data_IF_044823609661
#
_entry.id   IF_044823609661
#
_cell.length_a   1.000
_cell.length_b   1.000
_cell.length_c   1.000
_cell.angle_alpha   90.00
_cell.angle_beta   90.00
_cell.angle_gamma   90.00
#
_symmetry.space_group_name_H-M   'P 1'
#
loop_
_entity.id
_entity.type
_entity.pdbx_description
1 polymer ?
#
# COMPACT_ATOMS: atom_id res chain seq x y z
N UNK A 1 -75.07 44.30 0.61
CA UNK A 1 -74.92 45.39 -0.02
C UNK A 1 -73.51 45.03 -0.15
N UNK A 2 -72.77 45.32 -1.56
CA UNK A 2 -73.03 45.70 -2.33
C UNK A 2 -72.34 44.79 -4.11
N UNK A 3 -72.83 44.50 -5.39
CA UNK A 3 -72.17 43.99 -6.23
C UNK A 3 -71.63 44.86 -7.10
N UNK A 4 -71.25 44.19 -8.28
CA UNK A 4 -70.45 44.58 -9.74
C UNK A 4 -68.76 45.61 -9.63
N UNK A 5 -68.38 45.23 -10.63
CA UNK A 5 -68.59 44.57 -11.98
C UNK A 5 -66.53 44.28 -12.25
N UNK A 6 -66.40 43.12 -13.02
CA UNK A 6 -66.77 43.50 -14.39
C UNK A 6 -66.29 44.18 -15.49
N UNK A 7 -65.22 44.53 -16.68
CA UNK A 7 -64.59 43.56 -17.79
C UNK A 7 -63.10 43.93 -17.54
N UNK A 8 -61.95 43.11 -18.20
CA UNK A 8 -62.14 42.17 -19.61
C UNK A 8 -60.95 41.72 -19.93
N UNK A 9 -60.41 41.37 -21.33
CA UNK A 9 -59.02 40.51 -21.59
C UNK A 9 -58.69 40.82 -22.28
N UNK A 10 -57.65 40.80 -22.61
CA UNK A 10 -56.22 40.88 -23.75
C UNK A 10 -55.31 39.96 -23.95
N UNK A 11 -55.10 38.96 -25.06
CA UNK A 11 -53.96 38.06 -25.16
C UNK A 11 -52.87 38.02 -25.79
N UNK A 12 -51.61 37.87 -25.11
CA UNK A 12 -50.69 37.95 -26.28
C UNK A 12 -50.14 36.63 -25.53
N UNK A 13 -49.36 36.01 -26.83
CA UNK A 13 -48.60 34.57 -26.87
C UNK A 13 -47.03 34.57 -25.79
N UNK A 14 -47.02 33.96 -24.98
CA UNK A 14 -45.85 33.61 -24.55
C UNK A 14 -45.35 32.04 -24.76
N UNK A 15 -44.40 32.08 -25.35
CA UNK A 15 -43.42 30.95 -26.20
C UNK A 15 -43.09 29.84 -25.38
N UNK A 16 -43.77 28.68 -25.64
CA UNK A 16 -43.20 27.55 -24.45
C UNK A 16 -41.85 27.27 -24.84
N UNK A 17 -40.95 27.50 -24.62
CA UNK A 17 -39.48 26.75 -24.46
C UNK A 17 -39.54 25.83 -23.79
N UNK A 18 -39.41 24.79 -24.41
CA UNK A 18 -39.49 23.17 -24.16
C UNK A 18 -37.80 23.19 -23.91
N UNK A 19 -37.21 23.51 -22.53
CA UNK A 19 -36.28 23.61 -22.06
C UNK A 19 -36.27 21.84 -21.47
N UNK A 20 -35.71 20.80 -22.55
CA UNK A 20 -35.50 19.80 -22.89
C UNK A 20 -34.46 19.83 -21.52
N UNK A 21 -34.51 19.32 -20.53
CA UNK A 21 -33.33 18.99 -19.70
C UNK A 21 -33.14 17.17 -20.28
N UNK A 22 -31.72 17.38 -21.33
CA UNK A 22 -31.09 16.58 -21.26
C UNK A 22 -30.19 15.53 -19.72
N UNK A 23 -30.76 15.04 -19.44
CA UNK A 23 -30.60 14.40 -18.08
C UNK A 23 -29.50 13.36 -19.11
N UNK A 24 -28.39 13.94 -18.96
CA UNK A 24 -27.66 12.87 -19.36
C UNK A 24 -26.69 11.52 -18.65
N UNK A 25 -27.45 10.41 -18.73
CA UNK A 25 -27.46 9.24 -18.46
C UNK A 25 -26.04 9.48 -17.68
N UNK A 26 -26.06 9.03 -16.62
CA UNK A 26 -24.94 9.00 -15.64
C UNK A 26 -23.51 8.52 -16.49
N UNK A 27 -22.92 8.89 -16.75
CA UNK A 27 -21.63 7.77 -17.08
C UNK A 27 -21.05 7.55 -16.34
N UNK A 28 -21.13 6.21 -15.95
CA UNK A 28 -20.55 5.60 -14.66
C UNK A 28 -18.65 6.07 -14.74
N UNK A 29 -18.87 6.74 -13.53
CA UNK A 29 -17.09 7.48 -13.43
C UNK A 29 -16.09 5.84 -13.50
N UNK A 30 -14.82 6.42 -13.75
CA UNK A 30 -14.04 5.14 -14.24
C UNK A 30 -13.50 4.61 -12.67
N UNK A 31 -14.25 4.63 -11.87
CA UNK A 31 -14.10 4.28 -10.19
C UNK A 31 -14.87 3.01 -10.11
N UNK A 32 -16.38 3.29 -11.11
CA UNK A 32 -17.61 1.81 -11.42
C UNK A 32 -16.98 0.82 -12.00
N UNK A 33 -15.90 1.28 -12.72
CA UNK A 33 -14.65 0.11 -13.74
C UNK A 33 -15.01 -1.32 -12.71
N UNK A 34 -15.64 -2.34 -13.29
CA UNK A 34 -15.48 -3.49 -12.51
C UNK A 34 -14.74 -4.03 -11.35
N UNK A 35 -15.68 -4.02 -9.63
CA UNK A 35 -14.96 -3.83 -8.92
C UNK A 35 -14.30 -5.45 -8.35
N UNK A 36 -15.08 -6.44 -8.87
CA UNK A 36 -14.20 -7.54 -8.78
C UNK A 36 -13.82 -8.44 -9.67
N UNK A 37 -13.23 -7.76 -10.80
CA UNK A 37 -12.23 -8.37 -11.63
C UNK A 37 -11.14 -9.12 -11.57
N UNK A 38 -11.38 -10.57 -11.09
CA UNK A 38 -10.45 -11.69 -11.01
C UNK A 38 -10.94 -12.58 -9.80
N UNK A 39 -9.40 -13.59 -9.57
CA UNK A 39 -10.59 -14.42 -8.47
C UNK A 39 -9.04 -14.85 -7.56
N UNK A 40 -9.43 -14.69 -6.14
CA UNK A 40 -8.26 -15.02 -5.27
C UNK A 40 -7.95 -16.33 -4.74
N UNK A 41 -6.59 -17.21 -4.51
CA UNK A 41 -5.95 -17.81 -4.66
C UNK A 41 -5.14 -17.95 -3.09
N UNK A 42 -5.63 -18.57 -1.85
CA UNK A 42 -4.70 -18.54 -0.59
C UNK A 42 -3.30 -19.02 -0.88
N UNK A 43 -1.58 -18.61 -0.85
CA UNK A 43 -0.52 -19.14 -0.81
C UNK A 43 -0.20 -19.31 0.42
N UNK A 44 -0.83 -19.59 1.31
CA UNK A 44 -0.11 -19.61 2.69
C UNK A 44 0.37 -18.55 3.22
N UNK A 45 0.96 -18.85 4.67
CA UNK A 45 1.01 -17.62 5.38
C UNK A 45 2.63 -17.65 6.15
N UNK A 46 3.33 -16.43 6.59
CA UNK A 46 4.32 -16.30 7.56
C UNK A 46 4.09 -16.83 8.80
N UNK A 47 3.01 -16.31 9.13
CA UNK A 47 2.50 -16.16 10.80
C UNK A 47 3.00 -18.15 11.50
N UNK A 48 3.90 -18.21 12.22
CA UNK A 48 4.15 -19.26 13.03
C UNK A 48 2.93 -19.04 13.95
N UNK A 49 3.09 -20.47 14.72
CA UNK A 49 1.70 -20.68 15.53
C UNK A 49 2.02 -20.10 16.80
N UNK A 50 3.44 -19.55 17.41
CA UNK A 50 3.97 -18.84 18.54
C UNK A 50 2.89 -17.90 18.69
N UNK A 51 3.22 -17.40 20.39
CA UNK A 51 2.23 -16.33 20.95
C UNK A 51 3.34 -15.06 20.38
N UNK A 52 2.68 -14.23 19.85
CA UNK A 52 3.41 -12.73 19.73
C UNK A 52 3.76 -11.91 21.15
N UNK A 53 4.73 -11.92 21.30
CA UNK A 53 5.47 -10.98 22.70
C UNK A 53 5.14 -9.80 22.23
N UNK A 54 4.03 -9.08 22.32
CA UNK A 54 4.76 -7.16 22.22
C UNK A 54 5.27 -6.79 23.33
N UNK A 55 6.08 -5.57 22.89
CA UNK A 55 5.88 -4.33 24.17
C UNK A 55 4.31 -3.75 24.51
N UNK A 56 3.63 -3.75 25.60
CA UNK A 56 2.83 -3.21 25.72
C UNK A 56 2.88 -1.78 25.39
N UNK A 57 1.69 -1.32 24.53
CA UNK A 57 2.12 0.18 23.80
C UNK A 57 0.74 0.72 24.22
N UNK A 58 0.65 1.72 25.40
CA UNK A 58 -0.78 2.42 26.21
C UNK A 58 -0.36 3.34 25.18
N UNK A 59 -1.24 3.24 24.08
CA UNK A 59 -1.94 4.39 23.35
C UNK A 59 -2.82 4.95 23.79
N UNK A 60 -3.24 6.39 23.96
CA UNK A 60 -4.37 7.07 24.11
C UNK A 60 -4.52 8.12 23.42
N UNK A 61 -5.69 7.81 22.35
CA UNK A 61 -6.27 9.30 22.32
C UNK A 61 -7.04 10.18 22.97
N UNK A 62 -6.96 11.43 22.72
CA UNK A 62 -7.11 12.88 23.18
C UNK A 62 -7.84 13.36 22.45
N UNK A 63 -8.21 13.22 21.23
CA UNK A 63 -9.05 14.25 20.45
C UNK A 63 -10.53 14.93 20.82
N UNK A 64 -11.54 13.50 21.29
CA UNK A 64 -12.57 14.35 21.74
C UNK A 64 -13.09 14.89 23.40
N UNK A 65 -11.86 14.83 24.34
CA UNK A 65 -11.90 15.19 25.81
C UNK A 65 -12.27 14.01 26.29
N UNK A 66 -12.91 13.08 25.61
CA UNK A 66 -13.18 11.18 25.90
C UNK A 66 -11.73 10.40 26.27
N UNK A 67 -11.01 9.99 27.39
CA UNK A 67 -9.82 9.11 27.81
C UNK A 67 -9.88 8.05 26.82
N UNK A 68 -9.24 7.74 25.38
CA UNK A 68 -9.87 6.28 24.88
C UNK A 68 -8.48 5.78 24.48
N UNK A 69 -8.09 4.47 25.56
CA UNK A 69 -7.38 3.85 25.62
C UNK A 69 -6.78 3.06 24.58
N UNK A 70 -5.79 3.06 23.84
CA UNK A 70 -5.26 1.29 22.95
C UNK A 70 -3.90 0.79 23.35
N UNK A 71 -4.27 -0.38 23.00
CA UNK A 71 -2.50 -1.43 22.90
C UNK A 71 -2.81 -1.89 21.81
N UNK A 72 -1.50 -1.95 21.06
CA UNK A 72 -1.42 -2.93 20.00
C UNK A 72 -0.29 -2.59 19.62
N UNK A 73 0.45 -2.82 17.84
CA UNK A 73 1.60 -2.67 17.60
C UNK A 73 1.95 -2.09 16.21
N UNK A 74 2.66 -1.31 16.17
CA UNK A 74 2.87 -0.64 14.73
C UNK A 74 3.49 -1.44 13.44
N UNK A 75 4.39 -2.57 13.89
CA UNK A 75 4.68 -3.04 12.88
C UNK A 75 4.17 -4.48 12.72
N UNK A 76 4.01 -5.07 11.67
CA UNK A 76 3.62 -6.46 11.21
C UNK A 76 3.82 -7.56 12.27
N UNK A 77 2.91 -8.35 12.59
CA UNK A 77 2.97 -9.58 12.99
C UNK A 77 3.22 -10.87 11.96
N UNK A 78 2.83 -10.94 10.87
CA UNK A 78 3.25 -12.01 9.98
C UNK A 78 2.39 -11.13 8.78
N UNK A 79 2.25 -11.61 7.63
CA UNK A 79 1.75 -11.69 6.34
C UNK A 79 1.11 -12.64 5.84
N UNK A 80 -0.38 -12.90 5.22
CA UNK A 80 -0.44 -13.81 4.23
C UNK A 80 -0.76 -13.65 2.63
N UNK A 81 0.00 -14.28 1.92
CA UNK A 81 0.32 -14.39 0.86
C UNK A 81 -1.18 -14.43 -0.16
N UNK A 82 -1.40 -13.99 -1.27
CA UNK A 82 -2.65 -14.25 -1.94
C UNK A 82 -2.22 -14.14 -3.44
N UNK A 83 -2.38 -14.89 -4.35
CA UNK A 83 -2.55 -15.01 -5.77
C UNK A 83 -3.47 -14.10 -6.28
N UNK A 84 -4.08 -13.12 -7.00
CA UNK A 84 -4.76 -12.26 -7.73
C UNK A 84 -4.75 -13.14 -8.88
N UNK A 85 -5.62 -13.55 -9.78
CA UNK A 85 -5.43 -13.38 -10.97
C UNK A 85 -6.86 -13.18 -11.49
N UNK A 86 -6.67 -12.13 -12.58
CA UNK A 86 -7.28 -11.29 -13.54
C UNK A 86 -8.25 -12.74 -14.52
N UNK A 87 -10.10 -11.92 -15.04
CA UNK A 87 -10.70 -12.47 -15.87
C UNK A 87 -9.89 -12.56 -17.25
N UNK A 88 -10.32 -13.56 -18.00
CA UNK A 88 -9.52 -14.04 -19.65
C UNK A 88 -9.95 -12.81 -20.64
N UNK A 89 -10.56 -11.66 -20.31
CA UNK A 89 -10.78 -10.22 -20.56
C UNK A 89 -10.58 -8.93 -19.67
N UNK A 90 -9.64 -8.84 -19.58
CA UNK A 90 -9.56 -7.93 -18.57
C UNK A 90 -9.03 -6.52 -19.14
N UNK A 91 -9.94 -5.12 -18.38
CA UNK A 91 -9.54 -4.09 -18.88
C UNK A 91 -8.84 -3.14 -18.10
N UNK A 92 -8.26 -2.10 -18.50
CA UNK A 92 -7.18 -1.19 -18.22
C UNK A 92 -8.31 -0.03 -16.76
N UNK A 93 -8.19 -0.14 -15.78
CA UNK A 93 -8.90 0.27 -14.77
C UNK A 93 -9.46 -0.90 -13.56
N UNK A 94 -10.20 -1.95 -14.43
CA UNK A 94 -10.50 -3.41 -13.63
C UNK A 94 -9.99 -3.39 -12.72
N UNK A 95 -11.03 -3.97 -11.50
CA UNK A 95 -10.22 -4.24 -10.49
C UNK A 95 -10.55 -5.05 -9.59
N UNK A 96 -10.04 -5.98 -8.12
CA UNK A 96 -10.04 -6.65 -7.15
C UNK A 96 -10.25 -6.40 -5.85
N UNK A 97 -11.08 -6.16 -4.74
CA UNK A 97 -11.05 -5.85 -3.77
C UNK A 97 -10.21 -6.68 -2.99
N UNK A 98 -9.42 -6.80 -1.93
CA UNK A 98 -9.14 -8.05 -0.67
C UNK A 98 -9.76 -7.28 0.63
N UNK A 99 -10.51 -7.59 1.03
CA UNK A 99 -11.27 -7.21 2.11
C UNK A 99 -10.74 -8.22 4.03
N UNK A 100 -11.30 -8.02 4.49
CA UNK A 100 -10.92 -8.70 6.30
C UNK A 100 -12.68 -7.95 6.77
N UNK A 101 -12.52 -8.60 8.11
CA UNK A 101 -13.44 -7.19 8.60
C UNK A 101 -12.15 -6.01 9.16
N UNK A 102 -11.90 -5.20 8.00
CA UNK A 102 -10.68 -4.55 8.73
C UNK A 102 -11.19 -3.46 9.34
N UNK A 103 -12.93 -3.18 9.58
CA UNK A 103 -13.28 -2.20 10.55
C UNK A 103 -12.94 -3.19 12.06
N UNK A 104 -13.71 -2.03 12.86
CA UNK A 104 -13.20 -1.96 14.04
C UNK A 104 -12.99 -3.59 14.82
N UNK A 105 -14.21 -4.32 14.70
CA UNK A 105 -14.22 -5.80 15.71
C UNK A 105 -13.45 -6.73 15.06
N UNK A 106 -12.19 -6.61 14.37
CA UNK A 106 -11.21 -7.86 14.05
C UNK A 106 -10.33 -7.83 15.24
N UNK A 107 -10.01 -6.10 15.66
CA UNK A 107 -8.54 -5.89 15.67
C UNK A 107 -7.65 -6.27 14.81
N UNK A 108 -7.28 -6.50 13.68
CA UNK A 108 -6.19 -6.42 12.71
C UNK A 108 -6.57 -5.59 11.57
N UNK A 109 -5.37 -4.76 10.64
CA UNK A 109 -5.31 -3.91 10.50
C UNK A 109 -4.17 -4.02 9.16
N UNK A 110 -4.44 -3.58 8.24
CA UNK A 110 -3.09 -3.66 7.61
C UNK A 110 -2.14 -2.53 7.47
N UNK A 111 -0.61 -3.67 7.42
CA UNK A 111 0.50 -2.87 7.87
C UNK A 111 1.46 -3.12 6.89
N UNK A 112 1.07 -2.92 5.65
CA UNK A 112 1.92 -2.17 4.48
C UNK A 112 2.38 -1.53 3.92
N UNK A 113 2.71 -0.66 2.83
CA UNK A 113 2.98 0.56 2.37
C UNK A 113 1.54 0.88 1.46
N UNK A 114 0.92 2.30 1.96
CA UNK A 114 -0.40 2.66 1.90
C UNK A 114 -0.92 2.58 -0.14
N UNK A 115 0.32 2.12 -0.84
CA UNK A 115 0.36 1.83 -2.56
C UNK A 115 1.81 1.55 -2.69
N UNK A 116 1.43 0.03 -4.26
CA UNK A 116 2.77 -0.25 -4.16
C UNK A 116 2.73 -1.14 -5.34
N UNK A 117 3.86 -1.06 -6.64
CA UNK A 117 3.45 -1.81 -8.15
C UNK A 117 3.25 -3.08 -7.74
N UNK A 118 2.88 -4.06 -8.41
CA UNK A 118 2.91 -5.44 -9.19
C UNK A 118 3.64 -5.49 -10.67
N UNK A 119 4.76 -6.73 -10.60
CA UNK A 119 5.83 -6.76 -11.68
C UNK A 119 5.51 -7.67 -11.95
N UNK A 120 5.60 -7.70 -13.41
CA UNK A 120 5.78 -9.27 -14.26
C UNK A 120 7.20 -9.79 -14.09
N UNK A 121 7.08 -10.87 -13.84
CA UNK A 121 8.65 -11.23 -13.16
C UNK A 121 9.44 -11.47 -13.91
N UNK A 122 10.67 -10.69 -13.42
CA UNK A 122 12.17 -10.59 -14.06
C UNK A 122 12.10 -9.25 -14.99
N UNK A 123 11.16 -8.72 -15.18
CA UNK A 123 10.35 -7.20 -15.86
C UNK A 123 10.60 -6.19 -15.17
N UNK A 124 10.51 -4.85 -15.75
CA UNK A 124 10.15 -3.58 -15.01
C UNK A 124 8.11 -3.29 -15.25
N UNK A 125 7.47 -4.15 -16.53
CA UNK A 125 5.91 -4.11 -16.57
C UNK A 125 5.41 -4.35 -15.14
N UNK A 126 4.64 -3.25 -15.75
CA UNK A 126 3.84 -2.84 -13.84
C UNK A 126 2.40 -4.24 -14.62
N UNK A 127 1.85 -5.11 -13.98
CA UNK A 127 0.37 -5.85 -14.04
C UNK A 127 -0.28 -5.16 -13.45
N UNK A 128 -0.27 -4.53 -11.85
CA UNK A 128 -1.52 -4.08 -11.23
C UNK A 128 -0.90 -2.79 -10.46
N UNK A 129 -1.14 -2.07 -10.19
CA UNK A 129 -1.42 -0.83 -9.13
C UNK A 129 -2.38 -1.45 -7.86
N UNK A 130 -1.53 -1.45 -6.52
CA UNK A 130 -2.25 -1.93 -5.54
C UNK A 130 -2.24 -0.57 -4.46
N UNK A 131 -3.52 -0.57 -4.01
CA UNK A 131 -3.50 0.77 -2.91
C UNK A 131 -4.48 0.52 -1.33
N UNK A 132 -4.37 0.66 -0.75
CA UNK A 132 -4.93 0.89 0.41
C UNK A 132 -6.14 1.54 0.60
N UNK A 133 -7.50 1.59 0.69
CA UNK A 133 -8.46 2.07 0.23
C UNK A 133 -9.39 2.60 1.51
N UNK A 134 -9.97 3.40 1.83
CA UNK A 134 -11.46 3.75 3.07
C UNK A 134 -12.48 3.66 2.10
N UNK A 135 -13.73 2.94 2.15
CA UNK A 135 -14.72 3.37 1.18
C UNK A 135 -16.16 3.27 2.44
N UNK A 136 -16.45 3.86 2.66
CA UNK A 136 -18.07 4.13 3.63
C UNK A 136 -17.38 3.52 4.81
N UNK A 137 -16.56 3.81 4.88
CA UNK A 137 -15.70 3.04 6.36
C UNK A 137 -14.81 2.05 6.64
N UNK A 138 -15.76 1.17 5.90
CA UNK A 138 -14.47 -0.10 5.73
C UNK A 138 -13.28 -0.25 4.73
N UNK A 139 -11.64 -0.25 5.47
CA UNK A 139 -10.80 -0.27 4.86
C UNK A 139 -10.83 -1.55 3.63
N UNK A 140 -10.09 -1.71 2.52
CA UNK A 140 -9.58 -2.79 1.85
C UNK A 140 -8.21 -2.92 0.96
N UNK A 141 -7.80 -3.17 0.37
CA UNK A 141 -6.40 -3.23 -0.39
C UNK A 141 -6.99 -3.12 -2.00
N UNK A 142 -7.33 -1.89 -2.71
CA UNK A 142 -7.71 -2.15 -3.95
C UNK A 142 -6.29 -2.54 -4.94
N UNK A 143 -6.32 -3.67 -6.13
CA UNK A 143 -5.99 -4.07 -6.87
C UNK A 143 -5.96 -3.48 -7.81
N UNK A 144 -5.97 -3.03 -8.80
CA UNK A 144 -6.53 -2.24 -10.05
C UNK A 144 -5.20 -2.54 -11.37
N UNK A 145 -5.94 -3.38 -12.58
CA UNK A 145 -5.15 -3.74 -13.50
C UNK A 145 -4.56 -2.89 -14.26
N UNK A 146 -3.78 -3.11 -15.02
CA UNK A 146 -3.07 -2.40 -16.05
C UNK A 146 -3.30 -2.25 -17.53
N UNK A 147 -2.97 -1.54 -18.10
CA UNK A 147 -3.34 -1.63 -19.36
C UNK A 147 -2.53 -2.38 -20.20
N UNK A 148 -0.96 -3.02 -19.45
CA UNK A 148 -0.15 -3.81 -19.72
C UNK A 148 -1.07 -5.33 -19.50
N UNK A 149 -1.40 -5.59 -18.08
CA UNK A 149 -2.47 -6.79 -18.35
C UNK A 149 -3.69 -6.65 -19.09
N UNK A 150 -4.35 -5.78 -19.77
CA UNK A 150 -5.28 -5.92 -20.62
C UNK A 150 -4.72 -6.40 -21.36
N UNK A 151 -3.47 -5.88 -22.31
CA UNK A 151 -3.04 -6.56 -23.45
C UNK A 151 -2.68 -8.08 -23.32
N UNK A 152 -2.63 -8.67 -21.93
CA UNK A 152 -2.39 -10.23 -21.57
C UNK A 152 -3.51 -10.93 -21.51
N UNK A 153 -3.16 -12.29 -21.58
CA UNK A 153 -4.12 -13.51 -21.09
C UNK A 153 -3.48 -14.09 -19.38
N UNK A 154 -4.64 -14.94 -18.88
CA UNK A 154 -4.21 -15.09 -17.68
C UNK A 154 -3.09 -14.35 -16.58
N UNK A 155 -3.38 -12.80 -16.84
CA UNK A 155 -2.42 -12.36 -15.92
C UNK A 155 -3.09 -12.24 -14.62
N UNK A 156 -1.89 -12.38 -14.01
CA UNK A 156 -1.99 -12.57 -12.35
C UNK A 156 -0.49 -12.20 -11.26
N UNK A 157 -0.88 -12.16 -10.10
CA UNK A 157 -0.18 -11.21 -8.78
C UNK A 157 -0.41 -11.60 -7.42
N UNK A 158 0.84 -12.07 -7.07
CA UNK A 158 0.86 -12.64 -5.75
C UNK A 158 1.44 -11.99 -4.06
N UNK A 159 0.54 -11.21 -4.10
CA UNK A 159 0.19 -10.06 -3.28
C UNK A 159 0.58 -10.44 -1.70
N UNK A 160 1.65 -10.23 -0.92
CA UNK A 160 2.07 -10.53 0.62
C UNK A 160 1.39 -9.15 1.59
N UNK A 161 -0.20 -10.08 1.99
CA UNK A 161 -0.66 -8.98 2.76
C UNK A 161 -0.18 -8.76 4.63
N UNK A 162 0.60 -7.94 4.81
CA UNK A 162 0.99 -7.18 5.83
C UNK A 162 0.19 -7.40 6.83
N UNK A 163 0.12 -7.95 7.99
CA UNK A 163 -0.91 -8.02 9.09
C UNK A 163 -0.68 -6.98 10.88
N UNK A 164 -1.23 -6.74 10.78
CA UNK A 164 -0.64 -6.04 12.59
C UNK A 164 -1.86 -6.12 13.39
N UNK A 165 -1.86 -5.40 14.28
CA UNK A 165 -2.91 -5.32 15.55
C UNK A 165 -3.20 -4.33 16.24
N UNK A 166 -4.49 -3.82 16.98
CA UNK A 166 -4.89 -2.61 17.60
C UNK A 166 -5.92 -2.99 18.51
N UNK A 167 -6.45 -3.26 19.62
CA UNK A 167 -7.44 -2.87 20.28
C UNK A 167 -7.76 -1.74 20.94
N UNK A 168 -8.54 -0.60 20.55
CA UNK A 168 -9.25 0.89 21.41
C UNK A 168 -10.07 1.09 22.01
N UNK A 169 -10.35 1.42 23.18
CA UNK A 169 -11.55 1.62 23.44
C UNK A 169 -12.82 3.06 22.74
N UNK A 170 -11.79 3.31 21.97
CA UNK A 170 -12.86 4.51 20.91
C UNK A 170 -13.06 3.59 19.92
N UNK A 171 -12.72 2.09 19.72
CA UNK A 171 -13.79 1.07 18.93
C UNK A 171 -14.10 0.02 19.48
N UNK A 172 -14.46 0.34 20.83
CA UNK A 172 -15.36 -0.56 21.46
C UNK A 172 -14.86 -1.34 22.37
N UNK A 173 -13.36 -1.77 22.02
CA UNK A 173 -12.65 -2.79 23.20
C UNK A 173 -12.01 -2.63 23.93
N UNK A 174 -12.50 -3.47 25.16
CA UNK A 174 -11.74 -3.44 26.46
C UNK A 174 -10.51 -3.82 27.03
N UNK A 175 -9.46 -2.49 27.12
CA UNK A 175 -8.54 -2.70 27.17
C UNK A 175 -8.20 -2.28 28.78
N UNK A 176 -7.07 -3.38 29.31
CA UNK A 176 -6.77 -3.96 31.06
C UNK A 176 -5.18 -4.27 30.98
N UNK A 177 -4.90 -3.39 32.12
CA UNK A 177 -3.53 -4.40 32.43
C UNK A 177 -3.14 -6.23 32.57
N UNK A 178 -2.48 -6.80 32.03
CA UNK A 178 -2.47 -8.27 32.06
C UNK A 178 -3.10 -8.95 30.88
N UNK A 179 -3.91 -8.39 30.18
CA UNK A 179 -5.03 -8.88 29.02
C UNK A 179 -3.80 -9.64 28.17
N UNK A 180 -4.43 -11.28 27.71
CA UNK A 180 -3.87 -12.32 26.65
C UNK A 180 -4.84 -12.37 26.11
N UNK A 181 -5.15 -11.32 24.87
CA UNK A 181 -6.39 -11.32 23.62
C UNK A 181 -5.37 -12.58 22.54
N UNK A 182 -6.63 -12.64 21.48
CA UNK A 182 -5.97 -13.91 20.49
C UNK A 182 -7.02 -12.98 19.38
N UNK A 183 -5.76 -12.70 18.69
CA UNK A 183 -6.23 -11.55 17.66
C UNK A 183 -6.51 -12.64 15.88
N UNK A 184 -7.07 -12.57 15.37
CA UNK A 184 -8.01 -13.26 14.61
C UNK A 184 -7.10 -12.44 12.97
N UNK A 185 -6.56 -13.29 12.40
CA UNK A 185 -5.85 -13.03 10.80
C UNK A 185 -6.36 -13.95 9.68
N UNK A 186 -7.04 -13.33 8.73
CA UNK A 186 -7.46 -14.23 7.04
C UNK A 186 -8.56 -13.20 6.86
N UNK A 187 -8.12 -13.05 5.05
CA UNK A 187 -8.41 -12.33 4.02
C UNK A 187 -9.83 -13.03 3.68
N UNK A 188 -10.74 -12.11 2.91
CA UNK A 188 -12.04 -12.32 1.68
C UNK A 188 -11.37 -11.54 0.75
N UNK A 189 -12.17 -12.24 -0.33
CA UNK A 189 -11.76 -11.73 -1.28
C UNK A 189 -13.61 -11.18 -2.18
N UNK A 190 -13.47 -10.16 -2.94
CA UNK A 190 -14.82 -9.72 -3.46
C UNK A 190 -15.63 -10.85 -4.12
N UNK A 191 -14.63 -11.83 -4.54
CA UNK A 191 -15.30 -13.17 -5.08
C UNK A 191 -16.35 -14.19 -3.87
N UNK A 192 -16.02 -14.16 -2.70
CA UNK A 192 -15.80 -14.83 -1.84
C UNK A 192 -14.88 -15.59 -1.38
N UNK A 193 -13.94 -15.59 -2.27
CA UNK A 193 -12.77 -16.42 -1.73
C UNK A 193 -12.10 -16.02 -0.33
N UNK A 194 -12.18 -16.97 0.64
CA UNK A 194 -10.81 -16.92 1.56
C UNK A 194 -9.81 -17.49 2.15
N UNK A 195 -9.07 -17.08 3.09
CA UNK A 195 -7.76 -17.28 3.03
C UNK A 195 -8.01 -18.48 4.32
N UNK A 196 -7.06 -19.36 4.81
CA UNK A 196 -6.89 -19.91 5.94
C UNK A 196 -6.98 -18.63 7.40
N UNK A 197 -7.89 -19.05 8.57
CA UNK A 197 -8.22 -18.10 9.56
C UNK A 197 -6.68 -18.46 10.63
N UNK A 198 -6.44 -17.78 11.14
CA UNK A 198 -4.95 -17.68 12.37
C UNK A 198 -5.09 -16.77 12.79
N UNK A 199 -5.73 -18.01 14.52
CA UNK A 199 -5.40 -17.35 15.74
C UNK A 199 -4.43 -17.14 16.02
N UNK A 200 -3.62 -16.05 16.43
CA UNK A 200 -2.20 -15.52 17.56
C UNK A 200 -2.75 -15.26 18.82
N UNK A 201 -2.40 -15.59 19.81
CA UNK A 201 -2.48 -15.70 21.05
C UNK A 201 -1.28 -13.87 20.81
N UNK A 202 -1.81 -13.27 21.80
CA UNK A 202 -0.84 -12.09 21.88
C UNK A 202 -0.60 -12.45 23.62
N UNK A 203 0.98 -11.69 23.48
CA UNK A 203 1.36 -11.40 25.27
C UNK A 203 1.84 -10.11 25.53
N UNK A 204 1.18 -9.35 25.71
CA UNK A 204 1.23 -8.22 26.12
C UNK A 204 2.39 -8.06 27.16
N UNK A 205 3.65 -7.82 27.00
CA UNK A 205 5.10 -7.37 28.13
C UNK A 205 4.88 -6.27 28.68
N UNK A 206 5.78 -6.37 29.89
CA UNK A 206 5.53 -5.31 30.58
C UNK A 206 6.25 -4.42 29.64
N UNK A 207 6.08 -2.77 30.08
CA UNK A 207 6.35 -1.59 29.35
C UNK A 207 8.20 -1.37 28.96
N UNK A 208 8.50 -1.96 28.55
CA UNK A 208 9.98 -1.75 28.25
C UNK A 208 10.50 -0.39 27.34
N UNK A 209 11.42 -0.49 26.87
CA UNK A 209 12.22 0.11 26.05
C UNK A 209 12.45 -0.33 24.43
N UNK A 210 12.67 0.89 23.47
CA UNK A 210 12.38 0.20 22.35
C UNK A 210 13.35 1.62 21.53
N UNK A 211 13.37 1.06 20.37
CA UNK A 211 14.31 2.24 19.28
C UNK A 211 13.23 1.50 17.68
N UNK A 212 12.71 2.29 16.81
CA UNK A 212 12.09 1.75 15.81
C UNK A 212 12.01 2.90 14.25
N UNK A 213 12.06 2.55 13.12
CA UNK A 213 11.78 3.42 11.93
C UNK A 213 11.14 2.68 11.19
N UNK A 214 10.78 3.39 10.05
CA UNK A 214 9.54 2.78 9.33
C UNK A 214 9.64 3.15 7.92
N UNK A 215 9.23 2.11 6.84
CA UNK A 215 9.38 2.38 5.65
C UNK A 215 10.73 2.04 5.19
N UNK A 216 11.32 1.35 5.27
CA UNK A 216 12.98 1.41 4.43
C UNK A 216 12.28 0.71 3.10
N UNK A 217 12.31 1.42 1.97
CA UNK A 217 12.01 0.56 0.65
C UNK A 217 12.88 0.95 -0.24
N UNK A 218 12.29 0.21 -1.78
CA UNK A 218 13.58 0.56 -2.39
C UNK A 218 12.90 1.01 -3.65
N UNK A 219 13.58 2.01 -4.53
CA UNK A 219 12.72 2.44 -5.95
C UNK A 219 13.40 1.29 -7.21
N UNK A 220 13.28 1.41 -8.29
CA UNK A 220 13.13 0.96 -9.45
C UNK A 220 14.54 0.74 -10.34
N UNK A 221 15.57 1.52 -9.50
CA UNK A 221 17.28 1.87 -9.62
C UNK A 221 17.75 1.03 -8.59
N UNK A 222 17.47 0.88 -7.95
CA UNK A 222 18.10 -0.12 -6.80
C UNK A 222 18.40 1.01 -5.27
N UNK A 223 18.06 2.02 -5.45
CA UNK A 223 18.21 3.06 -4.62
C UNK A 223 17.59 3.00 -3.38
N UNK A 224 17.43 3.20 -1.99
CA UNK A 224 17.14 3.58 -0.64
C UNK A 224 15.74 4.17 -0.61
N UNK A 225 14.94 4.19 -0.35
CA UNK A 225 13.51 4.82 -0.53
C UNK A 225 12.72 4.50 0.84
N UNK A 226 11.66 5.04 1.26
CA UNK A 226 10.99 5.72 2.41
C UNK A 226 11.72 6.61 3.48
N UNK A 227 11.84 5.35 4.51
CA UNK A 227 12.40 6.32 6.03
C UNK A 227 11.94 7.45 6.34
N UNK A 228 10.82 7.56 6.48
CA UNK A 228 9.51 8.73 7.00
C UNK A 228 10.01 9.27 8.19
N UNK A 229 10.56 8.02 9.13
CA UNK A 229 10.20 8.64 10.57
C UNK A 229 10.76 7.10 11.19
N UNK A 230 11.66 7.93 12.22
CA UNK A 230 12.54 7.15 13.24
C UNK A 230 11.19 7.26 14.89
N UNK A 231 10.77 6.33 15.83
CA UNK A 231 11.03 6.73 17.28
C UNK A 231 11.81 5.71 17.91
N UNK A 232 11.67 6.62 19.15
CA UNK A 232 12.23 5.37 20.71
C UNK A 232 11.57 5.75 21.72
N UNK A 233 11.17 5.12 22.24
CA UNK A 233 10.99 4.86 24.21
C UNK A 233 11.53 4.67 25.23
N UNK A 234 11.59 5.26 26.30
CA UNK A 234 12.78 5.06 27.08
C UNK A 234 12.18 4.15 28.29
N UNK A 235 12.89 3.51 28.88
CA UNK A 235 12.31 3.11 30.51
C UNK A 235 13.04 4.62 31.76
N UNK A 236 12.04 4.07 32.62
CA UNK A 236 11.92 5.34 34.10
C UNK A 236 13.44 5.55 34.02
N UNK A 237 13.93 6.80 33.92
CA UNK A 237 15.73 7.56 34.44
C UNK A 237 16.00 6.37 35.62
N UNK A 238 15.29 6.03 36.76
CA UNK A 238 15.61 5.41 37.82
C UNK A 238 15.98 3.55 37.25
N UNK A 239 15.27 2.65 36.44
CA UNK A 239 15.82 1.69 35.97
C UNK A 239 17.01 1.94 34.94
N UNK A 240 17.77 2.89 34.12
CA UNK A 240 18.60 3.25 34.41
C UNK A 240 20.03 3.90 35.26
N UNK A 241 19.38 3.59 36.42
CA UNK A 241 20.26 4.25 37.46
C UNK A 241 20.33 5.72 37.20
N UNK A 242 19.52 6.43 37.31
CA UNK A 242 19.12 7.73 37.37
C UNK A 242 18.67 7.89 38.08
N UNK A 243 18.97 8.90 39.36
CA UNK A 243 18.18 8.88 40.53
C UNK A 243 17.74 10.37 41.34
N UNK A 244 18.41 11.44 40.09
CA UNK A 244 17.83 12.76 40.36
C UNK A 244 17.45 13.89 39.34
N UNK A 245 16.89 13.85 39.39
CA UNK A 245 15.93 15.12 37.84
C UNK A 245 16.83 16.31 37.74
N UNK A 246 17.96 16.85 38.84
CA UNK A 246 18.90 17.54 38.13
C UNK A 246 19.86 16.83 37.34
N UNK A 247 19.94 15.68 36.57
CA UNK A 247 20.75 15.07 35.53
C UNK A 247 19.26 14.81 34.04
N UNK A 248 19.93 15.13 33.45
CA UNK A 248 19.45 15.05 32.10
C UNK A 248 19.98 13.64 31.32
N UNK A 249 18.86 12.76 31.06
CA UNK A 249 19.04 11.50 30.35
C UNK A 249 19.18 11.81 28.74
N UNK A 250 20.22 11.52 28.49
CA UNK A 250 20.04 11.60 26.44
C UNK A 250 20.82 10.19 26.12
N UNK A 251 20.13 10.52 25.09
CA UNK A 251 20.13 9.29 24.09
C UNK A 251 20.70 9.43 22.75
N UNK A 252 21.76 8.86 22.38
CA UNK A 252 22.76 8.89 21.29
C UNK A 252 22.53 8.16 20.29
N UNK A 253 21.45 8.44 19.32
CA UNK A 253 21.18 7.11 17.73
C UNK A 253 22.14 7.57 17.15
N UNK A 254 22.77 6.24 16.71
CA UNK A 254 23.59 5.92 15.34
C UNK A 254 22.57 5.53 14.55
N UNK A 255 22.57 5.90 13.18
CA UNK A 255 22.21 5.20 11.90
C UNK A 255 23.30 4.46 10.76
N UNK A 256 22.74 3.59 10.24
CA UNK A 256 23.81 3.19 9.61
C UNK A 256 24.04 3.58 7.75
N UNK A 257 24.33 2.74 7.04
CA UNK A 257 23.72 3.19 5.81
C UNK A 257 22.43 2.91 5.14
N UNK A 258 21.68 4.27 4.41
CA UNK A 258 20.41 3.78 4.06
C UNK A 258 20.01 5.06 4.48
N UNK A 259 20.11 5.45 5.58
CA UNK A 259 19.27 6.62 6.25
C UNK A 259 19.95 7.95 6.97
N UNK A 260 19.58 8.90 6.82
CA UNK A 260 20.45 9.94 7.84
C UNK A 260 19.07 10.73 8.37
N UNK A 261 19.35 11.54 9.54
CA UNK A 261 19.05 12.68 9.91
C UNK A 261 19.14 13.81 9.02
N UNK A 262 18.66 15.08 8.99
CA UNK A 262 18.33 16.01 8.10
C UNK A 262 18.19 17.17 9.70
N UNK A 263 19.53 17.73 9.85
CA UNK A 263 19.74 18.30 11.03
C UNK A 263 19.27 19.47 11.44
N UNK A 264 19.07 20.20 10.32
CA UNK A 264 17.77 21.70 10.49
C UNK A 264 16.51 21.45 10.53
N UNK A 265 16.40 19.86 10.28
CA UNK A 265 15.15 19.72 11.03
C UNK A 265 14.48 19.37 12.41
N UNK A 266 15.96 18.83 12.99
CA UNK A 266 15.78 18.69 14.39
C UNK A 266 15.42 19.65 15.15
N UNK A 267 14.19 19.28 16.39
CA UNK A 267 13.48 20.39 16.84
C UNK A 267 14.77 21.24 17.84
N UNK A 268 15.24 22.12 18.05
CA UNK A 268 16.18 22.65 19.14
C UNK A 268 15.83 22.91 20.77
N UNK A 269 14.17 22.74 20.99
CA UNK A 269 13.97 22.67 22.15
C UNK A 269 12.10 22.14 21.69
N UNK A 270 12.02 21.50 22.82
CA UNK A 270 10.18 20.86 22.47
C UNK A 270 9.86 20.54 23.52
N UNK A 271 8.71 20.08 23.89
CA UNK A 271 7.75 18.97 25.11
C UNK A 271 8.17 17.58 24.48
N UNK A 272 8.91 16.84 25.34
CA UNK A 272 9.01 15.57 25.53
C UNK A 272 7.41 14.61 25.54
N UNK A 273 6.90 14.28 24.61
CA UNK A 273 5.27 13.67 24.65
C UNK A 273 5.96 12.13 25.72
N UNK A 274 5.16 12.67 26.68
CA UNK A 274 5.00 11.62 28.12
C UNK A 274 4.32 10.86 27.57
N UNK A 275 4.44 9.11 27.57
CA UNK A 275 3.99 8.10 27.30
C UNK A 275 2.54 7.76 26.49
N UNK A 276 1.83 8.33 25.92
CA UNK A 276 0.31 8.54 25.70
C UNK A 276 -0.06 9.26 24.56
N UNK A 277 -0.71 8.99 23.29
CA UNK A 277 -0.45 9.22 21.81
C UNK A 277 -1.00 10.62 21.89
N UNK A 278 -0.35 11.86 21.80
CA UNK A 278 -0.81 12.92 21.95
C UNK A 278 -1.75 12.57 20.31
N UNK A 279 -2.99 13.23 19.63
CA UNK A 279 -3.03 13.03 18.66
C UNK A 279 -2.87 14.69 17.67
N UNK A 280 -2.69 14.18 16.39
CA UNK A 280 -2.44 15.33 15.35
C UNK A 280 -2.07 16.68 15.88
N UNK A 281 -2.03 16.97 17.46
CA UNK A 281 -1.89 18.62 16.91
C UNK A 281 -0.74 19.01 17.84
N UNK A 282 0.98 17.90 17.77
CA UNK A 282 2.08 18.59 17.83
C UNK A 282 2.00 19.37 16.41
N UNK A 283 1.31 21.00 16.14
CA UNK A 283 2.72 21.47 15.51
C UNK A 283 3.39 22.05 15.93
N UNK A 284 4.97 21.72 15.67
CA UNK A 284 6.19 22.10 15.55
C UNK A 284 6.43 22.97 15.59
N UNK A 285 6.48 23.94 16.34
CA UNK A 285 6.48 25.36 16.31
C UNK A 285 8.24 25.19 16.14
N UNK A 286 8.55 26.17 14.74
CA UNK A 286 10.34 25.69 14.72
C UNK A 286 10.94 27.17 15.29
N UNK A 287 11.21 26.51 16.67
CA UNK A 287 12.42 27.22 17.52
C UNK A 287 13.68 27.70 16.38
N UNK A 288 14.06 28.43 16.77
CA UNK A 288 15.53 28.52 15.80
C UNK A 288 16.39 28.12 15.63
N UNK A 289 17.27 27.69 14.43
CA UNK A 289 18.12 27.32 14.56
C UNK A 289 19.59 27.61 14.42
N UNK A 290 19.80 27.04 16.36
CA UNK A 290 21.34 27.38 16.41
C UNK A 290 22.83 26.82 16.19
N UNK A 291 24.08 27.34 15.71
CA UNK A 291 25.24 26.48 15.70
C UNK A 291 25.37 26.64 16.96
N UNK A 292 25.64 24.98 17.06
CA UNK A 292 26.66 24.31 18.22
C UNK A 292 26.12 24.40 19.72
N UNK A 293 26.73 23.27 20.67
CA UNK A 293 25.60 22.94 21.87
C UNK A 293 26.40 24.38 23.04
N UNK A 294 25.87 25.09 23.09
CA UNK A 294 26.35 26.62 24.47
C UNK A 294 25.42 25.62 26.33
N UNK A 295 24.06 25.61 25.80
CA UNK A 295 23.24 25.14 26.87
C UNK A 295 22.90 23.37 26.18
N UNK A 296 22.89 22.90 27.60
CA UNK A 296 21.98 21.58 27.70
C UNK A 296 20.06 22.00 27.70
N UNK A 297 19.21 20.65 27.85
CA UNK A 297 17.99 21.12 28.05
C UNK A 297 17.53 21.13 29.31
N UNK A 298 17.18 22.12 30.13
CA UNK A 298 16.53 22.42 31.10
C UNK A 298 16.32 20.85 31.61
N UNK A 299 17.50 20.94 33.17
CA UNK A 299 17.01 20.12 34.05
C UNK A 299 14.97 20.30 34.71
N UNK A 300 14.72 18.82 34.80
CA UNK A 300 13.45 18.90 35.71
C UNK A 300 11.98 19.50 34.32
N UNK A 301 12.49 19.38 33.46
CA UNK A 301 11.54 20.56 32.31
C UNK A 301 10.88 19.30 31.63
N UNK A 302 10.41 18.72 31.36
CA UNK A 302 9.79 17.35 30.39
C UNK A 302 10.35 17.66 28.98
N UNK A 303 11.31 18.57 28.65
CA UNK A 303 11.52 19.26 27.52
C UNK A 303 12.50 18.09 26.54
N UNK A 304 12.26 17.88 25.50
CA UNK A 304 13.31 17.11 24.65
C UNK A 304 14.63 18.50 23.64
N UNK A 305 15.47 18.31 23.93
CA UNK A 305 16.45 19.05 22.66
C UNK A 305 17.29 18.27 21.93
N UNK A 306 17.23 18.40 20.54
CA UNK A 306 17.55 17.18 19.34
C UNK A 306 18.58 18.32 18.71
N UNK A 307 19.82 17.21 18.64
CA UNK A 307 20.48 18.07 17.37
C UNK A 307 22.11 16.81 17.11
N UNK A 308 22.48 16.96 15.74
CA UNK A 308 22.95 16.02 14.99
C UNK A 308 24.80 16.38 15.55
N UNK A 309 25.76 15.19 16.36
CA UNK A 309 26.93 14.86 16.23
C UNK A 309 27.74 15.61 15.87
N UNK A 310 28.70 17.01 15.52
CA UNK A 310 28.93 17.79 14.79
C UNK A 310 28.66 18.16 13.42
N UNK A 311 27.59 18.10 13.39
CA UNK A 311 26.54 18.25 12.30
C UNK A 311 26.84 17.23 11.70
N UNK A 312 26.83 15.85 11.66
CA UNK A 312 27.37 14.52 11.35
C UNK A 312 25.51 14.04 11.27
N UNK A 313 25.12 13.73 9.82
CA UNK A 313 23.69 13.31 9.42
C UNK A 313 23.14 11.78 9.97
N UNK A 314 24.66 11.00 10.51
CA UNK A 314 24.34 9.73 11.09
C UNK A 314 23.94 9.90 12.12
N UNK A 315 24.41 10.64 13.17
CA UNK A 315 24.76 10.64 14.67
C UNK A 315 23.84 11.74 15.12
N UNK A 316 22.67 11.46 16.26
CA UNK A 316 22.12 12.57 17.08
C UNK A 316 21.80 12.38 17.97
N UNK A 317 22.04 13.56 18.86
CA UNK A 317 21.63 13.17 20.47
C UNK A 317 20.08 13.84 20.47
N UNK A 318 19.62 13.23 21.85
CA UNK A 318 18.09 13.87 21.97
C UNK A 318 18.82 13.96 23.77
N UNK A 319 18.47 14.89 23.88
CA UNK A 319 18.79 15.66 25.62
C UNK A 319 17.35 15.48 26.02
N UNK A 320 16.93 15.21 27.28
CA UNK A 320 15.71 14.58 27.83
C UNK A 320 15.69 15.18 29.49
N UNK A 321 15.29 15.91 29.65
CA UNK A 321 14.97 16.71 30.77
C UNK A 321 13.55 16.02 31.40
N UNK A 322 13.77 15.43 32.43
CA UNK A 322 12.65 14.24 33.10
C UNK A 322 12.20 15.22 34.57
N UNK A 323 11.13 15.57 34.90
CA UNK A 323 10.52 16.69 36.63
C UNK A 323 10.43 14.84 37.01
N UNK A 324 10.17 13.90 36.78
CA UNK A 324 10.27 12.50 37.69
C UNK A 324 10.70 11.75 37.26
N UNK A 325 11.47 11.03 38.42
CA UNK A 325 12.95 9.65 37.83
C UNK A 325 11.85 8.51 37.50
N UNK A 326 10.51 9.01 37.66
CA UNK A 326 9.42 8.14 37.15
C UNK A 326 8.79 8.43 35.46
N UNK A 327 9.18 9.71 35.04
CA UNK A 327 8.58 9.90 33.67
C UNK A 327 9.19 9.20 32.15
N UNK A 328 8.66 8.44 31.45
CA UNK A 328 9.00 7.72 30.39
C UNK A 328 8.82 8.66 28.93
N UNK A 329 9.75 8.52 28.55
CA UNK A 329 9.25 9.34 27.29
C UNK A 329 9.41 9.01 25.91
N UNK A 330 8.69 9.75 24.91
CA UNK A 330 8.24 8.65 23.53
C UNK A 330 9.40 10.50 22.66
N UNK A 331 10.15 10.04 21.55
CA UNK A 331 10.69 10.58 21.03
C UNK A 331 10.38 9.81 19.56
N UNK A 332 9.76 11.21 18.14
CA UNK A 332 9.40 10.78 16.97
C UNK A 332 10.31 12.05 16.38
N UNK A 333 10.83 11.36 15.48
CA UNK A 333 11.87 12.35 14.77
C UNK A 333 11.86 11.63 13.13
N UNK A 334 11.82 12.60 11.70
CA UNK A 334 12.20 12.23 10.46
C UNK A 334 13.53 11.64 10.15
N UNK A 335 13.51 10.81 9.67
CA UNK A 335 14.81 10.58 9.18
C UNK A 335 14.62 10.91 7.41
N UNK A 336 15.80 10.61 7.09
CA UNK A 336 15.49 10.30 5.13
C UNK A 336 16.55 9.28 4.36
N UNK A 337 16.08 9.02 2.99
CA UNK A 337 17.22 8.65 2.08
C UNK A 337 18.54 9.29 2.42
N UNK A 338 19.90 8.41 2.39
CA UNK A 338 20.97 9.11 2.38
C UNK A 338 21.66 8.98 0.78
N UNK A 339 20.66 8.75 -0.21
CA UNK A 339 21.20 7.80 -1.43
C UNK A 339 22.01 6.92 -1.75
N UNK A 340 21.91 5.73 -0.59
CA UNK A 340 22.70 4.62 -0.81
C UNK A 340 22.02 3.39 -1.63
N UNK A 341 22.83 2.69 -1.91
CA UNK A 341 22.03 1.50 -2.84
C UNK A 341 21.58 0.42 -2.26
N UNK A 342 20.63 -0.56 -2.53
CA UNK A 342 20.44 -1.18 -1.69
C UNK A 342 21.36 -2.58 -1.74
N UNK A 343 21.80 -3.12 -2.52
CA UNK A 343 23.04 -3.55 -2.79
C UNK A 343 24.21 -3.66 -2.05
N UNK A 344 24.29 -2.30 -1.79
CA UNK A 344 25.63 -2.01 -0.88
C UNK A 344 25.21 -1.83 0.47
N UNK A 345 24.48 -2.42 1.46
CA UNK A 345 23.51 -1.97 2.95
C UNK A 345 24.52 -3.81 3.39
N UNK A 346 24.53 -3.50 4.35
CA UNK A 346 24.81 -4.72 5.19
C UNK A 346 24.08 -6.19 5.29
N UNK A 347 24.29 -7.07 5.24
CA UNK A 347 23.16 -7.96 5.03
C UNK A 347 23.42 -9.18 6.40
N UNK A 348 22.05 -9.42 6.85
CA UNK A 348 21.59 -10.35 8.15
C UNK A 348 20.81 -11.62 7.59
N UNK A 349 21.12 -12.84 7.82
CA UNK A 349 20.45 -13.48 7.45
C UNK A 349 20.00 -13.77 5.92
N UNK A 350 21.02 -13.55 4.86
CA UNK A 350 21.27 -13.14 3.35
C UNK A 350 20.41 -11.75 3.10
N UNK A 351 19.41 -11.31 3.71
CA UNK A 351 19.02 -9.95 3.63
C UNK A 351 19.59 -8.78 3.43
N UNK A 352 19.15 -7.75 3.02
CA UNK A 352 19.68 -6.32 3.17
C UNK A 352 18.59 -5.76 4.29
N UNK A 353 19.82 -4.97 5.17
CA UNK A 353 19.44 -3.86 6.32
C UNK A 353 19.89 -2.65 6.38
N UNK A 354 19.25 -1.65 7.26
CA UNK A 354 19.72 -0.91 7.94
C UNK A 354 19.68 -0.61 9.16
N UNK A 355 20.86 -0.75 9.59
CA UNK A 355 21.32 -0.98 11.07
C UNK A 355 20.86 0.39 12.14
N UNK A 356 19.74 0.58 13.06
CA UNK A 356 19.74 1.77 14.18
C UNK A 356 20.43 1.18 15.55
N UNK A 357 20.91 1.83 16.37
CA UNK A 357 21.23 1.61 17.09
C UNK A 357 21.40 3.00 18.62
N UNK A 358 21.16 2.95 19.65
CA UNK A 358 21.33 4.08 20.58
C UNK A 358 21.97 3.68 21.90
N UNK A 359 22.75 4.66 22.16
CA UNK A 359 23.23 4.71 23.75
C UNK A 359 22.76 5.93 24.94
N UNK A 360 22.63 4.84 26.08
CA UNK A 360 21.70 6.21 26.57
C UNK A 360 22.70 6.34 28.35
N UNK A 361 23.14 7.72 28.22
CA UNK A 361 23.94 8.80 29.17
C UNK A 361 22.76 9.02 29.88
N UNK A 362 23.20 9.81 31.48
CA UNK A 362 23.13 10.50 32.59
C UNK A 362 24.27 11.25 32.00
N UNK A 363 23.86 12.60 32.47
CA UNK A 363 24.62 13.85 32.28
C UNK A 363 24.21 15.16 33.40
N UNK A 364 25.15 15.55 34.22
CA UNK A 364 24.86 16.71 35.06
C UNK A 364 23.94 18.10 34.02
N UNK A 365 23.55 18.76 34.90
CA UNK A 365 22.89 19.97 34.43
C UNK A 365 24.03 20.78 34.10
N UNK A 366 25.38 21.13 34.13
CA UNK A 366 26.33 21.54 33.85
C UNK A 366 27.12 20.90 32.44
N UNK A 367 26.53 20.14 32.04
CA UNK A 367 26.64 18.75 31.03
C UNK A 367 28.61 18.35 31.13
N UNK A 368 29.06 18.66 32.50
CA UNK A 368 30.65 18.27 33.01
C UNK A 368 30.59 16.89 32.96
N UNK A 369 29.50 16.31 33.20
CA UNK A 369 29.75 14.75 33.28
C UNK A 369 28.96 13.58 32.80
N UNK A 370 29.27 13.11 32.17
CA UNK A 370 28.89 11.80 31.09
C UNK A 370 29.06 10.45 31.49
N UNK A 371 28.22 10.02 32.27
CA UNK A 371 28.15 8.56 32.08
C UNK A 371 26.77 7.33 31.44
N UNK A 372 27.66 6.42 30.47
CA UNK A 372 27.08 5.31 29.60
C UNK A 372 26.12 4.97 30.93
N UNK A 373 24.98 4.68 30.44
CA UNK A 373 23.87 3.95 31.53
C UNK A 373 23.11 2.74 30.78
N UNK A 374 22.78 2.50 29.71
CA UNK A 374 22.15 1.84 28.82
C UNK A 374 22.63 1.79 27.30
N UNK A 375 21.52 0.92 26.11
CA UNK A 375 21.18 1.05 25.17
C UNK A 375 19.80 0.74 24.73
N UNK A 376 19.71 1.45 23.18
CA UNK A 376 18.04 0.85 22.73
C UNK A 376 18.98 0.07 21.21
N UNK A 377 18.05 -1.07 21.46
CA UNK A 377 19.04 -2.29 19.76
C UNK A 377 20.04 -2.87 20.58
N UNK A 378 20.54 -2.98 19.69
CA UNK A 378 21.02 -2.65 18.00
C UNK A 378 19.52 -3.69 17.45
N UNK A 379 19.03 -2.82 16.19
CA UNK A 379 17.96 -3.23 15.25
C UNK A 379 18.57 -3.13 14.11
N UNK A 380 17.99 -3.98 13.36
CA UNK A 380 18.12 -4.42 11.77
C UNK A 380 17.04 -4.26 11.02
N UNK A 381 16.33 -2.98 10.13
CA UNK A 381 15.70 -2.77 9.75
C UNK A 381 15.35 -3.51 8.28
N UNK A 382 14.80 -4.74 8.19
CA UNK A 382 14.78 -5.25 6.78
C UNK A 382 14.15 -4.50 5.55
N UNK A 383 14.69 -4.41 4.36
CA UNK A 383 13.97 -4.08 3.33
C UNK A 383 12.66 -4.55 3.51
N UNK A 384 11.45 -3.71 3.25
CA UNK A 384 10.27 -4.08 2.80
C UNK A 384 9.74 -4.37 1.28
N UNK A 385 10.21 -5.18 1.04
CA UNK A 385 9.84 -6.22 -0.06
C UNK A 385 8.29 -6.26 -0.52
N UNK A 386 7.83 -5.11 -0.95
CA UNK A 386 7.11 -4.89 -2.23
C UNK A 386 7.27 -4.76 -3.59
N UNK A 387 7.80 -5.38 -4.28
CA UNK A 387 6.48 -6.01 -5.25
C UNK A 387 6.32 -7.39 -5.26
N UNK A 388 5.08 -7.51 -5.54
CA UNK A 388 4.31 -8.90 -5.89
C UNK A 388 5.41 -9.41 -7.08
N UNK A 389 5.55 -10.72 -6.77
CA UNK A 389 5.64 -11.52 -8.38
C UNK A 389 4.03 -11.75 -9.02
N UNK A 390 4.50 -11.44 -10.04
CA UNK A 390 3.29 -11.65 -10.84
C UNK A 390 3.53 -12.02 -12.33
N UNK A 391 2.68 -12.65 -12.96
CA UNK A 391 2.97 -13.11 -14.14
C UNK A 391 1.79 -12.99 -15.11
N UNK A 392 2.42 -13.27 -16.44
CA UNK A 392 0.69 -13.33 -17.73
C UNK A 392 1.66 -14.22 -18.92
N UNK A 393 0.29 -14.31 -19.28
CA UNK A 393 0.66 -15.19 -20.77
C UNK A 393 0.49 -14.04 -21.99
N UNK A 394 1.74 -13.81 -23.18
CA UNK A 394 1.27 -13.09 -24.29
C UNK A 394 -0.27 -13.60 -24.82
N UNK A 395 -0.95 -12.47 -25.08
CA UNK A 395 -2.06 -12.98 -25.72
C UNK A 395 -2.23 -13.13 -27.36
N UNK A 396 -2.71 -14.21 -27.33
CA UNK A 396 -2.18 -15.17 -28.55
C UNK A 396 -2.81 -14.11 -30.19
N UNK A 397 -2.24 -13.92 -31.41
CA UNK A 397 -2.76 -13.36 -32.15
C UNK A 397 -4.02 -14.13 -32.58
N UNK A 398 -5.21 -13.16 -32.92
CA UNK A 398 -6.54 -12.87 -33.27
C UNK A 398 -6.58 -13.27 -34.80
N UNK A 399 -6.95 -14.21 -35.25
CA UNK A 399 -7.50 -14.41 -36.69
C UNK A 399 -9.05 -13.84 -36.77
N UNK A 400 -9.26 -12.83 -38.00
CA UNK A 400 -10.90 -12.61 -38.48
C UNK A 400 -10.55 -13.46 -40.04
N UNK A 401 -11.48 -14.06 -40.08
CA UNK A 401 -11.89 -14.53 -41.64
C UNK A 401 -13.07 -13.95 -42.33
N UNK A 402 -13.32 -13.09 -43.42
CA UNK A 402 -14.23 -13.11 -44.26
C UNK A 402 -14.41 -14.15 -45.62
N UNK A 403 -15.52 -15.09 -45.55
CA UNK A 403 -15.83 -15.47 -47.21
C UNK A 403 -16.57 -14.80 -47.85
N UNK A 404 -15.81 -15.20 -49.02
CA UNK A 404 -16.59 -14.70 -50.09
C UNK A 404 -16.74 -15.24 -51.48
N UNK A 405 -18.15 -15.40 -52.58
CA UNK A 405 -18.27 -15.98 -53.44
C UNK A 405 -18.08 -15.26 -54.63
N UNK A 406 -17.87 -15.39 -55.68
CA UNK A 406 -17.41 -14.91 -56.76
C UNK A 406 -17.25 -13.68 -56.86
N UNK A 407 -16.94 -13.33 -55.84
CA UNK A 407 -16.31 -11.93 -55.57
C UNK A 407 -17.96 -10.64 -54.58
N UNK A 408 -18.83 -11.71 -54.40
CA UNK A 408 -19.95 -11.14 -53.94
C UNK A 408 -19.64 -11.02 -52.23
N UNK A 409 -20.92 -9.99 -51.62
CA UNK A 409 -20.56 -10.54 -49.67
C UNK A 409 -21.26 -11.49 -49.35
N UNK A 410 -20.47 -11.54 -47.83
CA UNK A 410 -20.95 -12.85 -47.31
C UNK A 410 -22.33 -12.59 -47.13
N UNK A 411 -23.31 -13.82 -47.08
CA UNK A 411 -24.89 -13.75 -46.94
C UNK A 411 -25.37 -14.67 -48.74
N UNK A 412 -24.60 -14.05 -49.33
CA UNK A 412 -25.08 -14.27 -50.54
C UNK A 412 -25.84 -15.37 -50.81
N UNK A 413 -26.70 -16.00 -51.64
CA UNK A 413 -27.27 -17.34 -51.89
C UNK A 413 -26.88 -17.61 -53.20
N UNK A 414 -26.64 -19.10 -53.49
CA UNK A 414 -25.99 -19.24 -54.91
C UNK A 414 -26.73 -20.34 -54.91
N UNK A 415 -27.38 -20.82 -56.28
CA UNK A 415 -28.26 -21.92 -57.48
C UNK A 415 -27.21 -23.38 -57.40
N UNK A 416 -28.23 -23.92 -56.32
CA UNK A 416 -27.50 -25.68 -56.43
C UNK A 416 -26.84 -25.68 -57.74
N UNK A 417 -25.88 -26.77 -58.42
CA UNK A 417 -25.25 -26.76 -59.97
C UNK A 417 -24.14 -25.54 -60.39
N UNK A 418 -23.90 -24.38 -59.68
CA UNK A 418 -23.09 -23.26 -59.61
C UNK A 418 -21.87 -23.72 -59.37
N UNK A 419 -21.07 -23.67 -59.93
CA UNK A 419 -19.42 -23.60 -59.91
C UNK A 419 -19.26 -22.05 -59.20
N UNK A 420 -18.87 -21.96 -57.96
CA UNK A 420 -18.26 -20.85 -56.92
C UNK A 420 -16.70 -20.95 -56.29
N UNK A 421 -16.77 -19.61 -56.91
CA UNK A 421 -14.97 -19.40 -56.63
C UNK A 421 -14.87 -18.88 -55.17
N UNK A 422 -14.54 -19.24 -54.41
CA UNK A 422 -14.60 -18.64 -52.68
C UNK A 422 -13.00 -17.95 -52.57
N UNK A 423 -13.43 -17.05 -51.77
CA UNK A 423 -12.37 -16.20 -51.18
C UNK A 423 -12.56 -15.91 -49.48
N UNK A 424 -11.05 -16.36 -49.15
CA UNK A 424 -11.52 -16.46 -47.95
C UNK A 424 -10.33 -15.19 -47.45
N UNK A 425 -10.49 -13.80 -47.06
CA UNK A 425 -10.02 -13.00 -46.60
C UNK A 425 -9.47 -12.59 -44.85
N UNK A 426 -8.14 -13.49 -44.95
CA UNK A 426 -7.95 -13.54 -43.22
C UNK A 426 -7.08 -12.75 -42.97
N UNK A 427 -7.09 -12.16 -41.80
CA UNK A 427 -6.72 -11.00 -41.20
C UNK A 427 -5.84 -10.84 -40.07
N UNK A 428 -5.10 -10.64 -39.43
CA UNK A 428 -4.50 -10.91 -38.20
C UNK A 428 -5.18 -9.35 -37.28
N UNK A 429 -5.91 -9.49 -37.10
CA UNK A 429 -6.73 -8.43 -36.10
C UNK A 429 -6.12 -8.82 -34.48
N UNK A 430 -5.11 -9.14 -34.07
CA UNK A 430 -4.36 -9.03 -32.62
C UNK A 430 -2.81 -8.98 -32.56
N UNK A 431 -2.38 -8.89 -31.22
CA UNK A 431 -1.12 -8.08 -31.32
C UNK A 431 0.08 -8.72 -31.19
N UNK A 432 -0.39 -10.26 -31.57
CA UNK A 432 0.97 -10.25 -32.03
C UNK A 432 1.07 -11.77 -33.50
N UNK A 433 1.89 -12.08 -34.21
CA UNK A 433 2.03 -12.70 -35.21
C UNK A 433 1.11 -14.26 -34.67
N UNK A 434 0.64 -14.85 -35.90
CA UNK A 434 0.32 -15.80 -36.11
C UNK A 434 0.93 -16.62 -37.10
N UNK A 435 0.97 -17.52 -36.52
CA UNK A 435 2.08 -18.70 -37.31
C UNK A 435 1.02 -20.09 -37.72
N UNK A 436 1.20 -20.70 -38.88
CA UNK A 436 0.58 -21.88 -38.88
C UNK A 436 -0.77 -21.81 -39.35
N UNK A 437 -0.70 -21.07 -40.15
CA UNK A 437 -2.66 -21.16 -40.54
C UNK A 437 -2.90 -21.46 -41.19
N UNK A 438 -3.67 -22.63 -41.39
CA UNK A 438 -4.75 -23.25 -41.92
C UNK A 438 -6.48 -22.83 -42.09
N UNK A 439 -6.89 -22.83 -43.11
CA UNK A 439 -8.38 -22.46 -43.52
C UNK A 439 -8.85 -23.33 -43.81
N UNK A 440 -9.95 -24.23 -43.33
CA UNK A 440 -10.79 -25.09 -43.58
C UNK A 440 -12.30 -25.05 -43.81
N UNK A 441 -12.75 -24.73 -44.89
CA UNK A 441 -14.52 -25.29 -45.07
C UNK A 441 -15.48 -26.27 -44.27
N UNK A 442 -16.39 -25.94 -43.95
CA UNK A 442 -17.49 -26.62 -43.61
C UNK A 442 -18.41 -27.64 -44.32
N UNK A 443 -17.94 -27.58 -45.54
CA UNK A 443 -18.95 -28.26 -46.75
C UNK A 443 -17.49 -28.79 -47.79
N UNK A 444 -16.58 -29.30 -47.59
CA UNK A 444 -15.93 -29.51 -47.65
C UNK A 444 -14.97 -28.82 -49.32
N UNK A 445 -14.88 -27.84 -48.99
CA UNK A 445 -13.84 -27.03 -50.22
C UNK A 445 -12.24 -27.00 -49.70
N UNK A 446 -11.66 -27.32 -50.46
CA UNK A 446 -11.02 -27.54 -50.52
C UNK A 446 -10.03 -25.65 -50.69
N UNK A 447 -9.24 -25.34 -50.02
CA UNK A 447 -8.83 -24.13 -49.46
C UNK A 447 -6.91 -23.91 -49.28
N UNK A 448 -6.93 -23.14 -50.62
CA UNK A 448 -5.27 -23.08 -50.49
C UNK A 448 -5.35 -21.57 -49.86
N UNK A 449 -3.97 -20.94 -48.64
CA UNK A 449 -3.60 -19.91 -48.54
C UNK A 449 -2.07 -19.70 -49.13
N UNK A 450 -1.80 -18.19 -49.29
CA UNK A 450 -0.56 -18.34 -50.18
C UNK A 450 0.39 -17.74 -48.87
N UNK A 451 0.04 -18.00 -47.22
CA UNK A 451 1.13 -17.27 -46.57
C UNK A 451 0.53 -18.83 -45.52
N UNK A 452 1.59 -18.91 -44.38
CA UNK A 452 1.13 -19.40 -43.08
C UNK A 452 1.33 -18.91 -41.99
N UNK A 453 2.17 -17.45 -42.21
CA UNK A 453 1.68 -16.79 -40.96
C UNK A 453 1.24 -15.17 -41.55
N UNK A 454 0.66 -14.55 -40.54
CA UNK A 454 0.00 -12.93 -40.78
C UNK A 454 1.17 -12.15 -39.67
N UNK A 455 1.87 -11.28 -39.33
CA UNK A 455 1.54 -10.40 -38.47
C UNK A 455 0.46 -9.38 -38.00
N UNK A 456 0.83 -8.79 -37.05
CA UNK A 456 -0.60 -7.95 -36.42
C UNK A 456 -0.81 -6.93 -37.68
N UNK A 457 -1.96 -6.90 -37.95
CA UNK A 457 -2.87 -5.98 -38.93
C UNK A 457 -2.27 -6.43 -40.63
N UNK A 458 -1.97 -7.74 -40.88
CA UNK A 458 -1.74 -8.24 -41.55
C UNK A 458 -2.78 -9.02 -42.28
N UNK A 459 -2.82 -8.85 -43.45
CA UNK A 459 -4.24 -9.86 -44.07
C UNK A 459 -3.68 -10.77 -45.41
N UNK A 460 -4.11 -11.98 -45.38
CA UNK A 460 -3.87 -13.02 -46.79
C UNK A 460 -5.25 -12.68 -47.38
N UNK A 461 -5.21 -13.47 -48.62
CA UNK A 461 -7.12 -14.19 -49.41
C UNK A 461 -6.19 -15.59 -49.36
N UNK A 462 -7.15 -16.41 -49.23
CA UNK A 462 -6.78 -17.81 -49.59
C UNK A 462 -7.83 -18.16 -50.43
N UNK A 463 -7.93 -19.14 -51.14
CA UNK A 463 -8.64 -19.00 -52.44
C UNK A 463 -8.93 -20.80 -52.17
N UNK A 464 -10.58 -20.94 -52.72
CA UNK A 464 -10.95 -22.77 -53.07
C UNK A 464 -11.94 -22.68 -54.07
N UNK A 465 -12.69 -23.59 -54.37
CA UNK A 465 -13.49 -23.77 -55.78
C UNK A 465 -14.05 -25.03 -55.64
N UNK A 466 -15.76 -24.70 -55.44
CA UNK A 466 -16.42 -25.96 -55.71
C UNK A 466 -17.73 -25.61 -56.41
N UNK A 467 -18.51 -26.68 -56.83
CA UNK A 467 -19.75 -27.03 -57.00
C UNK A 467 -20.70 -26.56 -55.90
N UNK A 468 -21.87 -25.97 -56.17
CA UNK A 468 -23.24 -25.71 -55.14
C UNK A 468 -24.01 -27.15 -54.85
N UNK A 469 -24.00 -27.74 -54.31
CA UNK A 469 -25.00 -29.11 -54.10
C UNK A 469 -26.31 -28.54 -53.05
#
# INVERSE_FOLDING_TARGET
MTKAKALIALLFSTVFVALMLAIATPQARAEEVNQCAGTMEDKGSSFDGSAFRNMTFPYMDLVNQEESLAIGNSAPVGSTTVKITAPKQVNAGDSYRIYRGWGEKSHAYYAGPNSFLAYENGTKNVLAKVRDVRDDGEPYLKVTWTPYAASKQDAWVQIPVRQSFNFSTSTGATVRPGMKPTVRFGLTGCDGSKTAVINKPIIFDPLGSFINAYNFEQDENGYVTGGNRLTFFTLEPRNYGITSTRNIMRVYVNLGKGWNFKCSNLPTETYAAYGYYIGNRNTFHHAATQASPGAVVDPASRKVRAYCDGNNPKRAFFELGFASIYDRLYVGTAIYPDGSRVADLQKVSGKPVIKISAEIYQISANNAVWNKKGTLGPMYKHLAINPTTGGAVTTPGKLQIVKKGNGLAPGETFNTGTTVNFTYEVTNIGERDVNSIAVTDSKGVDVTCPKAELKPGESMTCSGRAVVR
#
